data_IF_622112368482
#
_entry.id   IF_622112368482
#
_cell.length_a   1.000
_cell.length_b   1.000
_cell.length_c   1.000
_cell.angle_alpha   90.00
_cell.angle_beta   90.00
_cell.angle_gamma   90.00
#
_symmetry.space_group_name_H-M   'P 1'
#
loop_
_entity.id
_entity.type
_entity.pdbx_description
1 polymer ?
#
# COMPACT_ATOMS: atom_id res chain seq x y z
N UNK A 1 1.58 -64.86 -20.64
CA UNK A 1 0.86 -64.21 -20.00
C UNK A 1 2.04 -63.53 -18.85
N UNK A 2 2.39 -62.54 -19.09
CA UNK A 2 3.67 -62.27 -17.40
C UNK A 2 2.49 -61.62 -16.40
N UNK A 3 2.19 -61.78 -15.77
CA UNK A 3 1.52 -61.29 -14.12
C UNK A 3 1.64 -60.69 -13.85
N UNK A 4 0.94 -59.18 -13.61
CA UNK A 4 1.85 -57.81 -13.19
C UNK A 4 1.85 -57.89 -11.72
N UNK A 5 2.95 -58.51 -11.31
CA UNK A 5 3.56 -58.63 -9.72
C UNK A 5 3.67 -57.26 -9.22
N UNK A 6 4.15 -56.05 -10.06
CA UNK A 6 4.94 -55.14 -9.29
C UNK A 6 3.71 -53.80 -8.74
N UNK A 7 2.66 -53.93 -9.12
CA UNK A 7 1.27 -53.50 -8.30
C UNK A 7 0.82 -53.80 -7.26
N UNK A 8 0.99 -55.07 -6.65
CA UNK A 8 0.42 -55.55 -5.33
C UNK A 8 1.20 -55.12 -4.24
N UNK A 9 2.60 -54.86 -4.69
CA UNK A 9 3.88 -54.97 -3.38
C UNK A 9 3.61 -53.28 -3.02
N UNK A 10 2.98 -51.87 -4.16
CA UNK A 10 2.76 -50.59 -3.21
C UNK A 10 1.87 -50.45 -3.13
N UNK A 11 1.15 -50.97 -3.18
CA UNK A 11 -0.49 -51.03 -2.33
C UNK A 11 -0.06 -51.55 -0.58
N UNK A 12 0.75 -52.67 -0.72
CA UNK A 12 0.84 -53.12 0.72
C UNK A 12 1.76 -52.22 1.35
N UNK A 13 2.66 -52.13 0.80
CA UNK A 13 3.42 -51.05 1.60
C UNK A 13 2.93 -49.53 1.86
N UNK A 14 1.80 -49.10 0.80
CA UNK A 14 1.03 -48.11 1.61
C UNK A 14 0.13 -48.16 2.87
N UNK A 15 -0.63 -49.43 2.77
CA UNK A 15 -1.45 -49.81 3.81
C UNK A 15 -0.28 -50.14 5.49
N UNK A 16 1.11 -50.53 5.15
CA UNK A 16 1.67 -50.73 5.99
C UNK A 16 2.34 -49.64 7.12
N UNK A 17 2.21 -48.36 5.82
CA UNK A 17 2.75 -46.86 6.31
C UNK A 17 2.11 -46.52 6.19
N UNK A 18 0.48 -47.08 6.27
CA UNK A 18 -0.64 -45.70 6.20
C UNK A 18 -0.95 -44.29 7.22
N UNK A 19 -0.36 -44.36 8.64
CA UNK A 19 -0.37 -44.13 9.37
C UNK A 19 1.01 -43.09 9.58
N UNK A 20 2.25 -43.56 9.26
CA UNK A 20 3.65 -42.66 9.37
C UNK A 20 3.00 -41.39 8.15
N UNK A 21 2.92 -42.03 6.81
CA UNK A 21 2.05 -40.81 5.94
C UNK A 21 1.59 -40.06 6.11
N UNK A 22 0.07 -40.53 6.59
CA UNK A 22 -0.98 -40.09 7.32
C UNK A 22 0.12 -38.67 8.65
N UNK A 23 0.55 -39.04 9.63
CA UNK A 23 1.49 -38.34 10.06
C UNK A 23 1.83 -37.14 9.25
N UNK A 24 3.21 -37.80 8.63
CA UNK A 24 3.68 -36.57 7.65
C UNK A 24 2.78 -35.47 6.90
N UNK A 25 2.16 -35.95 6.31
CA UNK A 25 1.27 -35.32 5.56
C UNK A 25 0.76 -34.35 6.39
N UNK A 26 -0.11 -34.92 7.55
CA UNK A 26 -0.64 -33.84 8.34
C UNK A 26 0.49 -32.79 8.54
N UNK A 27 1.79 -33.11 9.35
CA UNK A 27 2.83 -32.23 9.41
C UNK A 27 2.99 -30.93 8.58
N UNK A 28 3.35 -31.34 7.21
CA UNK A 28 3.55 -30.62 5.88
C UNK A 28 2.25 -29.84 5.89
N UNK A 29 1.02 -30.06 5.64
CA UNK A 29 -0.24 -29.28 5.60
C UNK A 29 -0.33 -28.68 6.80
N UNK A 30 -0.04 -28.78 7.94
CA UNK A 30 -0.35 -27.35 8.95
C UNK A 30 0.74 -27.32 8.46
N UNK A 31 2.19 -27.12 8.50
CA UNK A 31 3.38 -26.06 7.97
C UNK A 31 3.30 -25.09 7.36
N UNK A 32 2.65 -25.61 5.90
CA UNK A 32 2.33 -24.55 5.04
C UNK A 32 0.69 -23.75 5.27
N UNK A 33 0.25 -24.30 5.67
CA UNK A 33 -1.35 -23.71 6.73
C UNK A 33 -0.75 -22.37 7.16
N UNK A 34 0.14 -22.40 8.17
CA UNK A 34 0.54 -21.58 9.07
C UNK A 34 1.41 -20.56 8.21
N UNK A 35 2.49 -21.20 7.39
CA UNK A 35 2.95 -19.87 7.04
C UNK A 35 1.74 -19.11 5.88
N UNK A 36 1.23 -19.96 4.77
CA UNK A 36 0.12 -19.15 4.76
C UNK A 36 -0.98 -17.99 5.55
N UNK A 37 -1.33 -18.62 6.28
CA UNK A 37 -1.65 -17.34 7.50
C UNK A 37 -1.07 -16.27 7.70
N UNK A 38 0.01 -16.73 8.14
CA UNK A 38 0.92 -15.39 8.51
C UNK A 38 0.87 -14.36 7.40
N UNK A 39 1.47 -14.89 6.16
CA UNK A 39 1.06 -14.00 5.42
C UNK A 39 0.03 -13.28 4.83
N UNK A 40 -1.08 -13.85 4.78
CA UNK A 40 -2.57 -13.29 4.50
C UNK A 40 -2.72 -12.60 6.02
N UNK A 41 -2.25 -12.80 7.12
CA UNK A 41 -2.80 -11.98 8.02
C UNK A 41 -1.52 -10.69 8.31
N UNK A 42 -0.38 -10.56 7.73
CA UNK A 42 0.31 -9.51 7.42
C UNK A 42 -0.60 -8.39 6.24
N UNK A 43 -0.76 -9.00 5.20
CA UNK A 43 -1.49 -8.78 4.25
C UNK A 43 -2.70 -7.65 4.68
N UNK A 44 -3.30 -8.41 5.13
CA UNK A 44 -4.71 -7.85 5.23
C UNK A 44 -4.51 -7.09 6.30
N UNK A 45 -3.95 -7.01 7.17
CA UNK A 45 -3.69 -5.82 8.15
C UNK A 45 -3.19 -4.55 8.21
N UNK A 46 -2.25 -4.71 7.00
CA UNK A 46 -1.19 -3.52 6.70
C UNK A 46 -1.97 -2.92 5.35
N UNK A 47 -2.90 -3.65 4.25
CA UNK A 47 -3.70 -3.02 3.67
C UNK A 47 -5.02 -2.22 3.83
N UNK A 48 -5.31 -1.55 4.82
CA UNK A 48 -6.01 -1.26 5.13
C UNK A 48 -5.27 0.75 5.51
N UNK A 49 -5.79 1.47 5.06
CA UNK A 49 -5.40 3.03 5.64
C UNK A 49 -6.24 3.84 6.34
N UNK A 50 -5.58 4.93 7.66
CA UNK A 50 -6.32 5.47 8.12
C UNK A 50 -5.58 6.94 7.79
N UNK A 51 -6.80 7.82 7.43
CA UNK A 51 -6.46 9.26 6.88
C UNK A 51 -6.73 10.59 7.70
N UNK A 52 -7.18 10.07 9.18
CA UNK A 52 -7.40 10.74 10.33
C UNK A 52 -7.53 9.66 11.61
N UNK A 53 -6.60 10.21 12.59
CA UNK A 53 -6.12 9.61 13.83
C UNK A 53 -7.44 10.01 14.76
N UNK A 54 -8.15 10.66 14.50
CA UNK A 54 -9.57 10.83 15.85
C UNK A 54 -10.30 9.83 15.21
N UNK A 55 -10.99 9.83 14.12
CA UNK A 55 -12.10 9.09 13.37
C UNK A 55 -11.49 7.49 13.20
N UNK A 56 -10.44 7.45 13.29
CA UNK A 56 -9.70 5.89 13.42
C UNK A 56 -10.28 5.08 11.93
N UNK A 57 -10.95 5.48 10.94
CA UNK A 57 -11.45 4.56 9.79
C UNK A 57 -10.43 4.24 9.43
N UNK A 58 -10.43 3.17 8.49
CA UNK A 58 -9.90 2.39 8.32
C UNK A 58 -10.31 2.03 6.84
N UNK A 59 -9.83 2.80 5.54
CA UNK A 59 -10.23 2.74 4.53
C UNK A 59 -9.44 1.29 3.64
N UNK A 60 -9.83 0.89 2.80
CA UNK A 60 -9.60 -0.24 1.79
C UNK A 60 -9.91 -0.29 0.43
N UNK A 61 -10.94 0.28 0.16
CA UNK A 61 -11.50 0.53 -1.29
C UNK A 61 -10.75 1.87 -2.13
N UNK A 62 -10.08 1.70 -2.74
CA UNK A 62 -8.88 2.73 -3.32
C UNK A 62 -9.70 2.87 -5.11
N UNK A 63 -9.29 3.96 -5.60
CA UNK A 63 -10.14 4.36 -7.00
C UNK A 63 -8.60 4.48 -7.58
N UNK A 64 -8.27 4.26 -8.81
CA UNK A 64 -7.12 4.80 -9.92
C UNK A 64 -7.23 6.30 -10.07
N UNK A 65 -6.50 7.14 -9.90
CA UNK A 65 -6.27 8.22 -10.29
C UNK A 65 -7.03 8.91 -11.60
N UNK A 66 -6.88 8.17 -12.77
CA UNK A 66 -7.85 8.49 -14.08
C UNK A 66 -8.97 8.10 -13.46
N UNK A 67 -9.70 7.28 -13.08
CA UNK A 67 -11.01 7.42 -12.41
C UNK A 67 -11.88 8.37 -11.74
N UNK A 68 -11.16 9.46 -11.54
CA UNK A 68 -11.83 10.93 -10.78
C UNK A 68 -12.96 10.90 -11.14
N UNK A 69 -14.37 11.08 -11.11
CA UNK A 69 -15.59 11.60 -11.13
C UNK A 69 -15.24 13.20 -11.67
N UNK A 70 -15.10 13.83 -10.59
CA UNK A 70 -15.38 15.34 -10.72
C UNK A 70 -13.91 16.08 -11.15
N UNK A 71 -12.75 15.73 -11.02
CA UNK A 71 -11.58 16.48 -11.32
C UNK A 71 -10.65 15.36 -11.94
N UNK A 72 -9.66 15.77 -12.75
CA UNK A 72 -8.60 15.18 -13.39
C UNK A 72 -7.46 15.97 -12.00
N UNK A 73 -6.80 15.25 -11.46
CA UNK A 73 -5.35 15.02 -10.85
C UNK A 73 -4.37 14.62 -11.24
N UNK A 74 -3.37 15.53 -11.02
CA UNK A 74 -1.67 15.46 -11.78
C UNK A 74 -1.12 14.96 -11.04
N UNK A 75 -0.29 14.70 -11.08
CA UNK A 75 0.78 14.31 -9.82
C UNK A 75 2.61 14.16 -10.46
N UNK A 76 3.34 15.21 -9.70
CA UNK A 76 4.75 14.51 -10.15
C UNK A 76 5.44 14.34 -8.71
N UNK A 77 6.39 13.18 -8.42
CA UNK A 77 7.38 13.03 -7.60
C UNK A 77 8.41 13.75 -7.76
N UNK A 78 8.43 15.00 -6.68
CA UNK A 78 9.55 15.95 -6.96
C UNK A 78 10.75 15.39 -6.25
N UNK A 79 10.81 14.79 -4.64
CA UNK A 79 11.67 14.75 -4.66
C UNK A 79 11.95 13.43 -3.76
N UNK A 80 13.11 12.79 -3.61
CA UNK A 80 13.08 11.17 -2.17
C UNK A 80 14.43 11.87 -1.76
N UNK A 81 14.38 11.86 0.06
CA UNK A 81 15.30 12.28 0.54
C UNK A 81 15.24 10.79 1.50
N UNK A 82 16.43 10.34 1.76
CA UNK A 82 16.79 8.62 2.74
C UNK A 82 16.80 9.33 3.74
N UNK A 83 15.99 8.90 5.01
CA UNK A 83 16.71 9.12 6.22
C UNK A 83 18.15 8.12 6.85
N UNK A 84 19.10 9.63 7.31
CA UNK A 84 20.39 9.05 7.77
C UNK A 84 19.80 8.68 9.48
N UNK A 85 20.98 7.58 10.14
CA UNK A 85 20.76 7.03 11.28
C UNK A 85 22.02 7.06 12.11
N UNK A 86 21.90 7.89 13.55
CA UNK A 86 23.07 8.20 14.14
C UNK A 86 23.63 6.71 14.48
N UNK A 87 24.56 6.23 15.29
CA UNK A 87 24.92 4.83 15.59
C UNK A 87 24.25 4.11 17.08
N UNK A 88 23.37 5.22 17.67
CA UNK A 88 22.24 4.84 18.53
C UNK A 88 20.90 4.32 17.55
N UNK A 89 20.86 4.72 16.62
CA UNK A 89 19.48 4.19 15.79
C UNK A 89 18.53 5.33 15.86
N UNK A 90 19.41 6.38 16.47
CA UNK A 90 18.19 7.71 16.55
C UNK A 90 17.98 8.58 15.03
N UNK A 91 17.37 9.11 14.33
CA UNK A 91 17.21 9.87 13.06
C UNK A 91 18.22 10.99 13.26
N UNK A 92 19.48 11.01 12.34
CA UNK A 92 20.29 12.16 12.27
C UNK A 92 19.94 13.14 11.33
N UNK A 93 19.23 12.30 10.31
CA UNK A 93 19.05 13.50 9.43
C UNK A 93 17.59 12.97 9.03
N UNK A 94 16.39 13.56 8.52
CA UNK A 94 14.96 13.34 8.45
C UNK A 94 15.10 12.95 6.94
N UNK A 95 14.46 12.33 6.79
CA UNK A 95 13.70 11.36 5.50
C UNK A 95 12.78 12.04 5.06
N UNK A 96 12.29 12.44 3.71
CA UNK A 96 10.93 12.74 3.00
C UNK A 96 10.61 12.15 1.79
N UNK A 97 9.58 12.10 1.37
CA UNK A 97 9.07 12.35 -0.07
C UNK A 97 8.05 13.50 -0.39
N UNK A 98 8.47 14.47 -1.45
CA UNK A 98 8.18 15.08 -1.73
C UNK A 98 7.36 15.31 -3.14
N UNK A 99 6.38 15.52 -3.25
CA UNK A 99 5.29 15.69 -4.29
C UNK A 99 4.48 16.90 -4.38
N UNK A 100 4.44 16.56 -5.73
CA UNK A 100 3.22 18.34 -6.52
C UNK A 100 2.01 17.50 -6.93
N UNK A 101 1.26 18.53 -6.86
CA UNK A 101 -0.41 17.95 -7.16
C UNK A 101 -0.93 19.34 -7.70
N UNK A 102 -1.62 19.12 -8.91
CA UNK A 102 -2.38 20.26 -9.73
C UNK A 102 -3.65 19.39 -9.99
N UNK A 103 -4.69 20.20 -9.94
CA UNK A 103 -6.32 19.39 -10.55
C UNK A 103 -6.61 20.67 -11.81
N UNK A 104 -7.39 19.85 -12.50
CA UNK A 104 -8.49 20.44 -13.26
C UNK A 104 -9.78 19.92 -13.00
N UNK A 105 -10.66 20.67 -12.70
CA UNK A 105 -12.36 20.94 -12.75
C UNK A 105 -12.50 20.25 -14.09
N UNK A 106 -13.30 18.92 -13.82
CA UNK A 106 -14.02 18.75 -15.38
C UNK A 106 -15.45 19.54 -15.11
N UNK A 107 -15.44 19.84 -16.93
CA UNK A 107 -15.95 20.98 -17.38
C UNK A 107 -17.82 20.74 -16.83
N UNK A 108 -18.37 19.54 -16.65
CA UNK A 108 -19.62 19.82 -15.60
C UNK A 108 -19.78 20.17 -14.21
N UNK A 109 -18.78 20.53 -13.67
CA UNK A 109 -18.36 20.75 -11.91
C UNK A 109 -17.88 22.22 -12.02
N UNK A 110 -18.79 22.86 -11.00
CA UNK A 110 -18.31 23.86 -10.30
C UNK A 110 -17.48 23.89 -9.08
N UNK A 111 -16.36 23.34 -8.90
CA UNK A 111 -15.18 23.03 -8.16
C UNK A 111 -15.30 24.39 -7.18
N UNK A 112 -15.08 24.59 -6.04
CA UNK A 112 -15.02 25.61 -5.26
C UNK A 112 -13.60 25.31 -4.32
N UNK A 113 -13.36 24.36 -3.85
CA UNK A 113 -12.62 23.52 -3.06
C UNK A 113 -11.61 21.99 -3.45
N UNK A 114 -10.50 21.97 -3.42
CA UNK A 114 -10.01 20.36 -3.25
C UNK A 114 -9.12 20.47 -2.59
N UNK A 115 -8.92 19.45 -1.50
CA UNK A 115 -8.16 19.12 -0.25
C UNK A 115 -8.26 17.31 -0.43
N UNK A 116 -6.24 17.72 -0.21
CA UNK A 116 -5.85 16.26 -0.43
C UNK A 116 -4.74 16.12 0.84
N UNK A 117 -5.30 14.99 1.28
CA UNK A 117 -4.32 14.53 2.67
C UNK A 117 -3.78 13.43 2.22
N UNK A 118 -2.42 13.34 2.05
CA UNK A 118 -1.38 12.24 1.26
C UNK A 118 -0.82 11.59 2.93
N UNK A 119 -0.61 9.92 2.49
CA UNK A 119 -0.76 8.95 3.04
C UNK A 119 0.53 7.93 2.75
N UNK A 120 1.85 8.12 3.20
CA UNK A 120 2.59 6.55 2.39
C UNK A 120 2.32 5.81 3.74
N UNK A 121 2.24 4.42 2.87
CA UNK A 121 2.68 3.20 4.11
C UNK A 121 2.74 1.89 3.25
N UNK A 122 3.40 0.93 3.31
CA UNK A 122 3.98 -0.16 2.71
C UNK A 122 2.47 -1.46 3.11
N UNK A 123 2.20 -2.55 2.16
CA UNK A 123 1.21 -3.43 2.28
C UNK A 123 2.00 -4.50 3.45
N UNK A 124 3.16 -4.42 3.98
CA UNK A 124 3.95 -5.74 4.60
C UNK A 124 4.04 -5.02 6.18
N UNK A 125 4.72 -4.01 6.09
CA UNK A 125 5.22 -3.44 7.32
C UNK A 125 4.52 -2.71 7.71
N UNK A 126 4.43 -2.22 9.15
CA UNK A 126 3.45 -0.88 9.95
C UNK A 126 4.50 0.34 9.75
N UNK A 127 5.03 0.55 8.25
CA UNK A 127 5.73 1.52 8.37
C UNK A 127 4.49 2.73 7.18
N UNK A 128 4.06 3.56 7.94
CA UNK A 128 2.66 4.36 7.58
C UNK A 128 3.21 5.47 8.45
N UNK A 129 3.49 6.57 7.48
CA UNK A 129 3.57 8.21 8.09
C UNK A 129 2.17 8.96 7.02
N UNK A 130 1.47 10.31 7.92
CA UNK A 130 -0.02 11.05 7.65
C UNK A 130 1.12 12.31 7.22
N UNK A 131 0.83 12.38 5.77
CA UNK A 131 0.93 14.13 5.45
C UNK A 131 0.30 14.95 5.90
N UNK A 132 0.47 16.50 5.56
CA UNK A 132 -0.13 17.38 6.21
C UNK A 132 -1.50 17.64 4.69
N UNK A 133 -2.58 17.86 5.39
CA UNK A 133 -3.54 17.86 4.56
C UNK A 133 -3.17 19.72 3.91
N UNK A 134 -3.54 19.50 2.75
CA UNK A 134 -3.60 20.28 1.24
C UNK A 134 -4.75 20.54 0.65
N UNK A 135 -4.31 22.19 0.73
CA UNK A 135 -5.60 22.67 -0.42
C UNK A 135 -5.27 23.06 -1.06
N UNK A 136 -5.75 22.14 -2.46
CA UNK A 136 -4.83 22.11 -4.21
C UNK A 136 -5.88 23.76 -4.51
N UNK A 137 -4.75 24.98 -5.27
CA UNK A 137 -5.34 25.39 -6.36
C UNK A 137 -5.73 25.25 -7.52
N UNK A 138 -6.94 25.81 -8.42
CA UNK A 138 -6.98 25.26 -10.05
C UNK A 138 -5.44 25.77 -10.54
N UNK A 139 -5.55 24.79 -11.45
CA UNK A 139 -3.93 25.10 -12.56
C UNK A 139 -2.85 25.11 -12.28
N UNK A 140 -2.22 24.51 -11.00
CA UNK A 140 -0.99 25.47 -10.12
C UNK A 140 -1.10 23.88 -9.06
N UNK A 141 0.43 23.29 -9.21
CA UNK A 141 0.95 22.48 -8.23
C UNK A 141 1.25 23.20 -6.85
N UNK A 142 0.26 22.58 -5.90
CA UNK A 142 0.59 22.80 -4.67
C UNK A 142 1.90 21.41 -4.18
N UNK A 143 3.00 21.53 -3.52
CA UNK A 143 3.96 20.76 -2.63
C UNK A 143 3.30 20.42 -1.75
N UNK A 144 3.10 18.97 -1.87
CA UNK A 144 3.01 18.26 -0.30
C UNK A 144 4.42 17.72 0.41
N UNK A 145 4.84 17.50 1.03
CA UNK A 145 5.93 17.07 2.08
C UNK A 145 5.67 15.94 3.11
N UNK A 146 5.60 15.11 2.89
CA UNK A 146 5.61 13.67 4.10
C UNK A 146 7.52 13.24 4.81
N UNK A 147 7.17 13.39 5.90
CA UNK A 147 8.34 12.94 6.55
C UNK A 147 7.80 11.33 6.91
N UNK A 148 9.24 10.46 5.91
CA UNK A 148 9.12 9.30 5.87
C UNK A 148 10.38 8.81 6.71
N UNK A 149 10.54 8.60 8.13
CA UNK A 149 11.78 8.45 8.42
C UNK A 149 12.58 6.28 8.46
N UNK A 150 11.62 5.55 7.60
CA UNK A 150 12.32 4.29 7.55
C UNK A 150 13.20 3.73 6.51
N UNK A 151 13.72 3.31 6.79
CA UNK A 151 15.06 2.26 6.42
C UNK A 151 14.69 1.65 5.21
N UNK A 152 14.32 1.77 4.17
CA UNK A 152 14.03 0.98 3.11
C UNK A 152 15.24 0.33 1.92
N UNK A 153 15.28 -1.01 0.93
CA UNK A 153 14.23 -1.90 1.29
C UNK A 153 14.52 -2.48 2.36
N UNK A 154 13.44 -3.30 3.29
CA UNK A 154 13.35 -4.38 4.05
C UNK A 154 13.05 -5.45 3.72
N UNK A 155 13.44 -6.70 4.50
CA UNK A 155 12.66 -7.61 4.34
C UNK A 155 11.95 -8.62 5.67
N UNK A 156 10.65 -8.86 5.39
CA UNK A 156 9.65 -9.09 6.81
C UNK A 156 9.46 -10.38 6.73
N UNK A 157 9.23 -11.27 5.48
CA UNK A 157 8.70 -12.26 4.98
C UNK A 157 9.79 -12.58 4.40
N UNK A 158 10.54 -14.50 4.25
CA UNK A 158 11.46 -14.76 3.67
C UNK A 158 10.89 -14.76 2.46
N UNK A 159 10.10 -14.58 1.32
CA UNK A 159 9.45 -14.44 0.46
C UNK A 159 9.25 -12.74 -0.15
N UNK A 160 9.53 -12.33 1.10
CA UNK A 160 8.52 -10.52 0.53
C UNK A 160 9.82 -9.24 1.00
N UNK A 161 10.16 -9.00 -0.02
CA UNK A 161 10.96 -7.40 -0.13
C UNK A 161 10.02 -6.47 -0.31
N UNK A 162 10.05 -5.73 0.56
CA UNK A 162 9.46 -4.15 0.26
C UNK A 162 10.36 -3.06 0.29
N UNK A 163 10.10 -2.42 -1.31
CA UNK A 163 11.15 -1.80 -1.50
C UNK A 163 11.01 -0.38 -1.12
N UNK A 164 9.77 0.03 -1.97
CA UNK A 164 9.31 1.49 -1.99
C UNK A 164 7.61 1.48 -1.06
N UNK A 165 7.24 2.23 -0.64
CA UNK A 165 5.97 2.45 0.34
C UNK A 165 4.95 2.87 -1.18
N UNK A 166 3.24 3.29 -0.98
CA UNK A 166 2.49 3.05 -2.06
C UNK A 166 2.14 5.13 -1.21
N UNK A 167 1.88 5.57 -2.01
CA UNK A 167 1.00 7.01 -1.97
C UNK A 167 -0.15 6.79 -2.10
N UNK A 168 -1.03 6.63 -1.11
CA UNK A 168 -2.59 7.06 -0.47
C UNK A 168 -3.18 8.70 -0.51
N UNK A 169 -4.06 9.00 -1.09
CA UNK A 169 -4.97 10.57 -1.33
C UNK A 169 -5.77 9.76 -0.62
N UNK A 170 -6.78 11.19 0.51
CA UNK A 170 -8.16 11.16 0.60
C UNK A 170 -8.05 12.76 -0.22
N UNK A 171 -9.05 12.65 -0.50
CA UNK A 171 -9.59 13.65 -1.49
C UNK A 171 -11.24 14.59 -1.21
N UNK A 172 -10.76 15.63 -0.78
CA UNK A 172 -12.35 15.87 -0.54
C UNK A 172 -12.59 16.88 -1.72
N UNK A 173 -13.32 16.67 -2.44
CA UNK A 173 -13.66 17.64 -3.38
C UNK A 173 -15.00 18.38 -3.30
N UNK A 174 -15.15 19.79 -2.88
CA UNK A 174 -16.38 20.87 -2.41
C UNK A 174 -16.66 21.53 -4.19
N UNK A 175 -17.71 20.98 -4.13
CA UNK A 175 -17.96 21.59 -5.57
C UNK A 175 -19.76 22.15 -5.71
N UNK A 176 -20.22 22.87 -6.48
CA UNK A 176 -21.52 23.54 -6.33
C UNK A 176 -22.56 22.88 -7.36
N UNK A 177 -24.06 22.80 -6.67
CA UNK A 177 -24.94 22.04 -7.61
C UNK A 177 -25.91 22.84 -7.14
N UNK A 178 -26.03 23.45 -8.20
CA UNK A 178 -27.50 25.00 -8.17
C UNK A 178 -27.09 26.34 -6.89
N UNK A 179 -27.38 25.75 -6.08
CA UNK A 179 -27.51 27.18 -4.65
C UNK A 179 -27.47 25.78 -3.54
N UNK A 180 -26.64 24.97 -3.57
CA UNK A 180 -25.79 24.49 -2.46
C UNK A 180 -24.45 23.73 -2.69
N UNK A 181 -23.87 23.67 -1.90
CA UNK A 181 -22.26 23.20 -1.79
C UNK A 181 -22.14 21.68 -1.69
N UNK A 182 -21.94 20.71 -2.22
CA UNK A 182 -22.00 19.20 -1.73
C UNK A 182 -20.31 18.95 -1.85
N UNK A 183 -20.46 18.33 -0.53
CA UNK A 183 -18.30 17.64 -0.57
C UNK A 183 -18.59 16.00 -1.04
N UNK A 184 -17.32 16.01 -1.96
CA UNK A 184 -17.55 14.02 -2.33
C UNK A 184 -15.90 14.09 -1.73
N UNK A 185 -15.74 12.81 -0.92
CA UNK A 185 -14.79 11.86 -0.58
C UNK A 185 -14.39 10.94 -1.43
N UNK A 186 -13.24 11.45 -2.51
CA UNK A 186 -12.60 10.18 -2.78
C UNK A 186 -11.18 9.39 -2.66
N UNK A 187 -10.94 8.32 -2.74
CA UNK A 187 -9.52 7.79 -2.15
C UNK A 187 -8.87 6.96 -3.05
N UNK A 188 -7.74 7.11 -3.19
CA UNK A 188 -6.41 6.91 -4.95
C UNK A 188 -5.56 6.43 -4.07
N UNK A 189 -5.23 5.25 -4.62
CA UNK A 189 -4.02 4.37 -4.22
C UNK A 189 -3.18 4.49 -6.07
N UNK A 190 -1.41 5.08 -5.25
CA UNK A 190 -0.76 4.93 -6.73
C UNK A 190 0.52 4.33 -6.17
N UNK A 191 0.90 3.37 -6.83
CA UNK A 191 1.85 2.50 -6.78
C UNK A 191 3.13 3.28 -7.76
N UNK A 192 3.98 3.67 -6.07
CA UNK A 192 5.22 4.72 -6.87
C UNK A 192 6.58 3.88 -7.47
N UNK A 193 6.45 2.51 -7.41
CA UNK A 193 7.24 1.49 -8.35
C UNK A 193 7.26 1.95 -9.35
N UNK A 194 6.09 2.19 -10.07
CA UNK A 194 5.94 3.12 -11.89
C UNK A 194 6.53 4.44 -11.83
N UNK A 195 6.78 5.16 -10.69
CA UNK A 195 7.37 6.43 -11.25
C UNK A 195 9.01 6.56 -10.42
N UNK A 196 9.57 7.72 -10.89
CA UNK A 196 10.75 8.35 -9.93
C UNK A 196 10.55 9.57 -9.67
N UNK A 197 11.71 9.49 -8.59
CA UNK A 197 11.33 10.92 -7.92
C UNK A 197 12.68 12.30 -9.33
N UNK A 198 11.94 13.05 -9.55
CA UNK A 198 13.20 14.33 -10.09
C UNK A 198 14.24 14.24 -9.86
N UNK A 199 14.41 14.37 -8.63
CA UNK A 199 15.76 14.74 -7.45
C UNK A 199 15.59 13.26 -6.40
N UNK A 200 16.97 12.98 -6.28
CA UNK A 200 17.37 11.97 -4.75
C UNK A 200 18.58 12.69 -3.90
N UNK A 201 18.04 12.69 -2.44
CA UNK A 201 18.89 13.51 -1.95
C UNK A 201 19.49 12.11 -0.82
N UNK A 202 20.89 12.23 -0.40
CA UNK A 202 20.84 11.77 0.60
C UNK A 202 20.95 12.15 2.14
#
# INVERSE_FOLDING_TARGET
MAYNNGKNNKLIWFHTHRIRILIITAITVISLTLILLAYLGTYLTYNKVIFDEETNEKISSFEQIDDLEIIDLDFIWTTLKYPSFNEDGSVDATGYYQFKFSYDARNTYSVSKVTLTPVLQTNWIDYKELGTMITLSDDSYTNALIVYNYELPQRKLIFVNVEEPFLYLKIDVTYDVGSTTSTQTQYVKINLDDYNPDSVLD
#
